data_IF_032316112492
#
_entry.id   IF_032316112492
#
_cell.length_a   1.000
_cell.length_b   1.000
_cell.length_c   1.000
_cell.angle_alpha   90.00
_cell.angle_beta   90.00
_cell.angle_gamma   90.00
#
_symmetry.space_group_name_H-M   'P 1'
#
loop_
_entity.id
_entity.type
_entity.pdbx_description
1 polymer ?
#
# COMPACT_ATOMS: atom_id res chain seq x y z
N UNK A 1 26.61 17.09 3.47
CA UNK A 1 26.31 16.61 2.27
C UNK A 1 25.15 15.95 2.52
N UNK A 2 23.85 16.06 1.62
CA UNK A 2 22.63 15.38 1.75
C UNK A 2 22.80 14.48 0.94
N UNK A 3 22.78 12.97 1.56
CA UNK A 3 22.67 11.98 0.26
C UNK A 3 20.69 12.19 -0.31
N UNK A 4 21.17 12.41 -1.77
CA UNK A 4 19.79 12.52 -2.31
C UNK A 4 19.53 11.52 -3.18
N UNK A 5 19.99 10.13 -3.01
CA UNK A 5 19.96 8.46 -3.45
C UNK A 5 18.60 8.31 -2.14
N UNK A 6 17.83 7.84 -3.35
CA UNK A 6 16.58 7.14 -2.77
C UNK A 6 16.91 5.98 -1.75
N UNK A 7 16.19 6.26 -0.72
CA UNK A 7 16.50 5.70 0.60
C UNK A 7 16.01 4.06 0.11
N UNK A 8 15.22 3.84 -0.45
CA UNK A 8 14.96 2.45 -0.92
C UNK A 8 15.94 1.57 -1.40
N UNK A 9 16.01 1.67 -2.58
CA UNK A 9 16.96 1.19 -3.74
C UNK A 9 19.01 1.75 -3.76
N UNK A 10 18.88 2.72 -3.13
CA UNK A 10 20.17 3.75 -2.93
C UNK A 10 20.44 3.12 -4.40
N UNK A 11 20.00 3.01 -5.09
CA UNK A 11 20.93 3.13 -6.83
C UNK A 11 20.34 4.71 -7.59
N UNK A 12 19.47 5.33 -7.63
CA UNK A 12 19.36 6.45 -8.48
C UNK A 12 18.93 8.18 -6.97
N UNK A 13 18.58 9.02 -7.64
CA UNK A 13 18.27 9.85 -6.58
C UNK A 13 16.85 9.97 -6.42
N UNK A 14 16.16 10.17 -5.25
CA UNK A 14 14.79 10.03 -4.75
C UNK A 14 14.60 11.00 -5.55
N UNK A 15 13.01 10.91 -6.46
CA UNK A 15 12.13 11.73 -6.55
C UNK A 15 11.08 10.97 -6.21
N UNK A 16 9.73 11.71 -6.75
CA UNK A 16 8.39 11.10 -6.51
C UNK A 16 7.76 10.27 -7.60
N UNK A 17 9.01 10.20 -8.75
CA UNK A 17 8.32 9.63 -9.83
C UNK A 17 9.26 8.18 -9.54
N UNK A 18 10.44 8.37 -9.20
CA UNK A 18 11.40 7.28 -8.67
C UNK A 18 10.85 6.85 -7.90
N UNK A 19 10.82 7.37 -6.37
CA UNK A 19 10.04 6.73 -5.08
C UNK A 19 8.54 5.82 -5.66
N UNK A 20 8.05 6.20 -6.28
CA UNK A 20 6.80 5.01 -6.32
C UNK A 20 6.40 4.58 -7.84
N UNK A 21 7.35 4.79 -8.66
CA UNK A 21 6.96 4.28 -9.91
C UNK A 21 8.37 3.10 -10.29
N UNK A 22 9.42 4.06 -10.42
CA UNK A 22 10.94 3.47 -10.84
C UNK A 22 11.74 2.86 -9.72
N UNK A 23 11.26 2.37 -8.91
CA UNK A 23 11.97 2.32 -8.03
C UNK A 23 12.66 1.04 -7.98
N UNK A 24 13.41 0.51 -8.13
CA UNK A 24 14.19 -0.95 -8.30
C UNK A 24 13.05 -2.34 -6.91
N UNK A 25 12.82 -1.82 -6.01
CA UNK A 25 12.13 -2.76 -5.05
C UNK A 25 10.97 -2.42 -4.81
N UNK A 26 10.00 -1.08 -5.46
CA UNK A 26 9.14 -0.60 -5.39
C UNK A 26 8.47 -1.12 -6.86
N UNK A 27 9.01 -1.57 -7.62
CA UNK A 27 8.52 -2.65 -8.86
C UNK A 27 8.15 -4.11 -8.27
N UNK A 28 8.80 -3.89 -7.54
CA UNK A 28 8.35 -5.58 -7.06
C UNK A 28 7.20 -6.09 -6.21
N UNK A 29 6.98 -4.73 -5.30
CA UNK A 29 5.70 -4.79 -4.48
C UNK A 29 4.82 -4.47 -5.54
N UNK A 30 4.47 -3.54 -6.56
CA UNK A 30 3.66 -3.24 -7.53
C UNK A 30 3.70 -5.20 -8.39
N UNK A 31 3.90 -5.49 -9.01
CA UNK A 31 4.52 -6.75 -9.01
C UNK A 31 3.69 -7.56 -8.28
N UNK A 32 3.74 -7.74 -7.52
CA UNK A 32 3.19 -8.55 -6.16
C UNK A 32 2.18 -8.24 -6.03
N UNK A 33 1.16 -7.19 -5.95
CA UNK A 33 0.02 -6.50 -6.20
C UNK A 33 -0.91 -6.74 -7.24
N UNK A 34 -0.14 -6.96 -8.33
CA UNK A 34 -0.55 -7.15 -10.05
C UNK A 34 -0.79 -8.48 -9.67
N UNK A 35 0.34 -9.80 -8.63
CA UNK A 35 -0.43 -11.00 -8.88
C UNK A 35 -1.52 -11.55 -7.79
N UNK A 36 -1.59 -10.96 -7.07
CA UNK A 36 -2.78 -10.80 -5.89
C UNK A 36 -4.24 -10.43 -6.22
N UNK A 37 -3.57 -9.19 -7.28
CA UNK A 37 -5.37 -8.78 -7.44
C UNK A 37 -5.84 -8.94 -9.45
N UNK A 38 -4.85 -9.27 -9.81
CA UNK A 38 -5.30 -9.00 -11.64
C UNK A 38 -5.03 -8.16 -12.10
N UNK A 39 -4.61 -6.83 -11.38
CA UNK A 39 -4.95 -5.83 -11.98
C UNK A 39 -3.94 -5.22 -12.23
N UNK A 40 -3.73 -4.64 -13.52
CA UNK A 40 -2.34 -4.10 -13.59
C UNK A 40 -2.06 -2.87 -13.00
N UNK A 41 -0.48 -3.39 -12.50
CA UNK A 41 -0.24 -2.12 -11.51
C UNK A 41 1.25 -1.71 -11.97
N UNK A 42 1.65 -1.80 -13.52
CA UNK A 42 2.69 -1.02 -14.24
C UNK A 42 2.11 0.79 -14.32
N UNK A 43 3.02 1.55 -13.42
CA UNK A 43 2.57 2.81 -13.89
C UNK A 43 4.21 3.22 -14.68
N UNK A 44 3.80 4.17 -15.97
CA UNK A 44 4.77 4.72 -16.66
C UNK A 44 5.08 6.10 -16.33
N UNK A 45 4.37 6.81 -15.07
CA UNK A 45 4.10 8.19 -14.41
C UNK A 45 2.67 8.27 -13.08
N UNK A 46 3.71 9.36 -12.59
CA UNK A 46 3.00 9.88 -11.33
C UNK A 46 1.04 10.11 -11.45
N UNK A 47 0.86 10.79 -12.90
CA UNK A 47 -0.55 11.04 -13.57
C UNK A 47 -1.08 9.93 -13.54
N UNK A 48 -0.34 8.98 -14.22
CA UNK A 48 -0.90 7.45 -14.38
C UNK A 48 -1.31 6.81 -13.20
N UNK A 49 -0.68 6.40 -12.37
CA UNK A 49 -0.64 6.29 -10.75
C UNK A 49 -2.07 6.80 -9.96
N UNK A 50 -2.01 8.03 -10.43
CA UNK A 50 -2.99 8.79 -9.46
C UNK A 50 -4.31 8.73 -9.80
N UNK A 51 -4.32 8.71 -11.81
CA UNK A 51 -5.21 8.11 -12.17
C UNK A 51 -6.00 6.65 -11.80
N UNK A 52 -5.23 5.60 -11.89
CA UNK A 52 -5.49 4.61 -11.27
C UNK A 52 -6.67 4.36 -9.67
N UNK A 53 -5.49 4.88 -9.48
CA UNK A 53 -6.34 5.60 -7.54
C UNK A 53 -7.31 6.09 -7.72
N UNK A 54 -7.70 7.02 -8.78
CA UNK A 54 -9.01 7.95 -9.00
C UNK A 54 -9.78 6.80 -10.06
N UNK A 55 -9.94 6.06 -10.76
CA UNK A 55 -10.79 5.07 -11.53
C UNK A 55 -11.59 4.14 -11.13
N UNK A 56 -10.53 3.92 -9.89
CA UNK A 56 -10.99 2.63 -8.85
C UNK A 56 -12.23 3.74 -8.26
N UNK A 57 -12.02 4.73 -7.63
CA UNK A 57 -12.74 5.48 -6.68
C UNK A 57 -14.28 5.94 -7.72
N UNK A 58 -14.29 6.33 -8.70
CA UNK A 58 -14.81 6.94 -9.92
C UNK A 58 -15.81 5.71 -10.27
N UNK A 59 -15.20 4.20 -10.34
CA UNK A 59 -16.13 3.39 -10.88
C UNK A 59 -17.49 2.90 -10.06
N UNK A 60 -17.37 3.82 -8.84
CA UNK A 60 -18.49 3.84 -7.90
C UNK A 60 -19.88 4.79 -8.71
N UNK A 61 -20.19 4.91 -9.69
CA UNK A 61 -21.21 6.01 -10.32
C UNK A 61 -22.27 4.60 -10.72
N UNK A 62 -23.33 4.50 -9.93
CA UNK A 62 -24.77 4.53 -9.84
C UNK A 62 -25.28 3.37 -10.84
N UNK A 63 -25.08 3.26 -11.73
CA UNK A 63 -25.95 1.95 -12.68
C UNK A 63 -25.53 0.70 -12.19
N UNK A 64 -23.65 0.20 -12.02
CA UNK A 64 -23.21 -0.84 -11.39
C UNK A 64 -23.38 -1.08 -10.07
N UNK A 65 -24.60 -0.42 -9.60
CA UNK A 65 -24.14 -0.50 -7.84
C UNK A 65 -25.16 -1.83 -7.40
N UNK A 66 -26.50 -2.55 -8.27
CA UNK A 66 -26.70 -3.91 -8.06
C UNK A 66 -25.92 -4.79 -8.42
N UNK A 67 -24.87 -5.06 -8.56
CA UNK A 67 -23.83 -6.40 -8.75
C UNK A 67 -22.57 -6.99 -8.24
N UNK A 68 -21.62 -5.11 -7.62
CA UNK A 68 -20.77 -4.94 -7.77
C UNK A 68 -20.26 -5.29 -5.86
N UNK A 69 -20.32 -6.71 -5.85
CA UNK A 69 -20.00 -7.35 -4.38
C UNK A 69 -18.63 -6.33 -3.59
N UNK A 70 -18.34 -6.68 -2.28
CA UNK A 70 -17.47 -5.91 -1.44
C UNK A 70 -15.94 -5.92 -2.29
N UNK A 71 -15.40 -6.57 -2.67
CA UNK A 71 -14.37 -6.82 -3.26
C UNK A 71 -14.27 -5.17 -4.39
N UNK A 72 -15.42 -4.76 -5.02
CA UNK A 72 -15.01 -3.67 -5.76
C UNK A 72 -14.50 -2.30 -4.67
N UNK A 73 -15.03 -2.61 -3.55
CA UNK A 73 -14.70 -1.26 -2.73
C UNK A 73 -13.40 -1.72 -1.85
N UNK A 74 -13.02 -2.94 -2.11
CA UNK A 74 -11.67 -3.53 -1.69
C UNK A 74 -10.98 -2.86 -2.47
N UNK A 75 -11.12 -3.21 -3.91
CA UNK A 75 -10.12 -2.55 -4.82
C UNK A 75 -9.83 -0.99 -5.13
N UNK A 76 -10.68 -0.13 -4.58
CA UNK A 76 -10.54 0.76 -4.55
C UNK A 76 -9.03 1.25 -3.28
N UNK A 77 -8.94 0.50 -2.78
CA UNK A 77 -7.76 0.78 -1.58
C UNK A 77 -6.37 0.32 -2.17
N UNK A 78 -6.54 -0.23 -2.68
CA UNK A 78 -5.07 -1.44 -3.45
C UNK A 78 -4.10 -0.07 -3.28
N UNK A 79 -4.57 0.72 -4.60
CA UNK A 79 -3.68 1.85 -5.01
C UNK A 79 -2.60 2.60 -4.17
N UNK A 80 -3.81 3.62 -3.28
CA UNK A 80 -3.32 4.53 -1.87
C UNK A 80 -3.32 3.44 -0.92
N UNK A 81 -3.35 2.40 -0.34
CA UNK A 81 -2.60 1.77 0.91
C UNK A 81 -1.21 1.37 0.11
N UNK A 82 -0.93 1.13 -1.22
CA UNK A 82 0.43 0.37 -1.71
C UNK A 82 1.80 1.47 -1.62
N UNK A 83 0.99 2.55 -2.16
CA UNK A 83 1.37 4.04 -1.75
C UNK A 83 2.11 4.72 0.02
N UNK A 84 0.89 4.36 0.17
CA UNK A 84 1.26 4.42 1.83
C UNK A 84 2.31 3.60 2.36
N UNK A 85 2.19 2.49 2.20
CA UNK A 85 3.31 1.55 2.54
C UNK A 85 4.33 1.85 2.32
N UNK A 86 4.71 1.89 0.89
CA UNK A 86 5.97 2.93 0.26
C UNK A 86 6.51 3.85 1.28
N UNK A 87 5.62 4.98 1.27
CA UNK A 87 6.21 6.04 1.99
C UNK A 87 6.18 5.74 3.30
N UNK A 88 5.82 5.08 4.18
CA UNK A 88 5.89 4.65 5.47
C UNK A 88 7.79 3.68 5.39
N UNK A 89 8.10 2.70 4.71
CA UNK A 89 8.69 2.31 4.84
C UNK A 89 9.70 3.05 4.28
N UNK A 90 10.07 4.01 3.49
CA UNK A 90 10.99 5.05 3.51
C UNK A 90 11.40 5.98 4.39
N UNK A 91 10.28 6.48 5.34
CA UNK A 91 10.32 7.14 6.32
C UNK A 91 10.96 6.18 7.43
N UNK A 92 10.71 4.60 7.66
CA UNK A 92 11.50 4.21 8.34
C UNK A 92 12.88 4.42 8.23
N UNK A 93 13.24 3.69 7.04
CA UNK A 93 14.74 3.56 6.62
C UNK A 93 15.55 4.89 6.99
N UNK A 94 14.71 6.25 6.61
CA UNK A 94 15.18 7.55 7.11
C UNK A 94 15.35 7.94 8.65
N UNK A 95 14.51 7.58 9.22
CA UNK A 95 14.36 7.78 10.77
C UNK A 95 14.31 7.09 11.22
N UNK A 96 14.45 5.50 11.14
CA UNK A 96 14.60 4.85 12.41
C UNK A 96 16.14 3.90 11.80
N UNK A 97 16.37 3.86 10.36
CA UNK A 97 17.49 3.09 9.97
C UNK A 97 17.27 2.01 10.16
N UNK A 98 16.17 1.43 9.48
CA UNK A 98 15.24 0.43 9.40
C UNK A 98 16.24 0.03 7.63
N UNK A 99 16.39 -1.33 7.37
CA UNK A 99 16.36 -1.68 5.85
C UNK A 99 15.34 -1.96 5.43
N UNK A 100 15.14 -1.62 4.02
CA UNK A 100 14.20 -1.62 3.13
C UNK A 100 14.46 -2.98 2.58
N UNK A 101 12.89 -3.58 2.52
CA UNK A 101 12.51 -5.04 2.02
C UNK A 101 10.85 -5.07 1.25
N UNK A 102 11.04 -5.22 0.23
CA UNK A 102 9.91 -5.07 -0.73
C UNK A 102 8.37 -5.83 -0.04
N UNK A 103 9.21 -7.16 0.67
CA UNK A 103 8.57 -8.48 1.30
C UNK A 103 7.56 -7.43 2.67
N UNK A 104 8.25 -6.80 3.16
CA UNK A 104 7.75 -5.95 4.48
C UNK A 104 6.48 -5.06 3.65
N UNK A 105 6.85 -4.01 2.84
CA UNK A 105 6.00 -3.28 2.11
C UNK A 105 4.71 -3.84 1.43
N UNK A 106 4.92 -5.13 1.00
CA UNK A 106 3.89 -5.61 0.75
C UNK A 106 3.02 -6.45 1.72
N UNK A 107 3.26 -6.82 2.72
CA UNK A 107 2.87 -7.40 3.83
C UNK A 107 2.06 -6.42 4.66
N UNK A 108 2.73 -5.41 4.86
CA UNK A 108 2.24 -3.80 5.58
C UNK A 108 0.88 -3.74 4.68
N UNK A 109 1.41 -3.33 3.36
CA UNK A 109 -0.18 -3.00 2.26
C UNK A 109 -1.25 -4.16 2.72
N UNK A 110 -1.28 -5.39 2.42
CA UNK A 110 -1.50 -6.95 2.92
C UNK A 110 -2.60 -6.70 3.69
N UNK A 111 -1.70 -6.81 4.73
CA UNK A 111 -2.21 -6.86 6.41
C UNK A 111 -3.37 -5.58 6.41
N UNK A 112 -3.57 -4.16 5.80
CA UNK A 112 -4.38 -3.24 6.11
C UNK A 112 -5.62 -3.30 5.07
N UNK A 113 -5.45 -4.40 4.07
CA UNK A 113 -6.57 -4.52 2.73
C UNK A 113 -7.12 -5.41 3.49
N UNK A 114 -7.06 -6.26 4.13
CA UNK A 114 -7.75 -7.41 4.76
C UNK A 114 -8.32 -6.74 6.41
N UNK A 115 -7.88 -6.29 7.18
CA UNK A 115 -8.45 -5.59 7.90
C UNK A 115 -9.07 -4.90 7.39
N UNK A 116 -9.05 -3.90 7.05
CA UNK A 116 -10.10 -3.23 5.97
C UNK A 116 -11.09 -3.48 5.63
N UNK A 117 -10.71 -4.83 4.76
CA UNK A 117 -12.02 -5.74 4.44
C UNK A 117 -13.06 -6.21 5.56
N UNK A 118 -12.76 -7.34 6.77
CA UNK A 118 -12.91 -6.95 7.73
C UNK A 118 -13.76 -6.26 8.51
N UNK A 119 -13.38 -5.12 8.73
CA UNK A 119 -14.18 -3.84 9.00
C UNK A 119 -15.43 -3.67 8.36
N UNK A 120 -15.24 -3.62 7.35
CA UNK A 120 -16.42 -2.94 5.59
C UNK A 120 -17.14 -4.32 5.76
N UNK A 121 -16.88 -5.30 6.22
CA UNK A 121 -17.86 -7.00 6.18
C UNK A 121 -18.67 -6.48 8.09
N UNK A 122 -18.36 -5.79 8.95
CA UNK A 122 -19.18 -5.62 9.70
C UNK A 122 -18.81 -6.32 10.78
N UNK A 123 -17.66 -7.27 10.64
CA UNK A 123 -16.70 -7.98 12.04
C UNK A 123 -16.16 -7.12 12.82
N UNK A 124 -16.95 -7.12 14.23
CA UNK A 124 -17.00 -5.74 15.15
C UNK A 124 -16.28 -6.92 15.77
N UNK A 125 -14.78 -7.04 15.64
CA UNK A 125 -13.99 -7.88 16.86
C UNK A 125 -12.53 -7.85 16.67
N UNK A 126 -12.23 -6.36 16.72
CA UNK A 126 -10.40 -6.18 17.03
C UNK A 126 -10.74 -6.83 18.06
N UNK A 127 -10.30 -8.00 19.16
CA UNK A 127 -9.36 -7.97 20.52
C UNK A 127 -7.66 -7.50 19.96
N UNK A 128 -7.60 -6.42 20.34
CA UNK A 128 -6.29 -6.18 21.41
C UNK A 128 -5.68 -6.94 22.41
N UNK A 129 -5.05 -8.09 21.81
CA UNK A 129 -5.01 -9.04 22.76
C UNK A 129 -3.30 -8.96 22.23
N UNK A 130 -2.45 -8.14 22.84
CA UNK A 130 -1.02 -8.02 23.39
C UNK A 130 -0.26 -7.55 23.53
N UNK A 131 -0.60 -6.17 24.62
CA UNK A 131 0.92 -5.73 25.35
C UNK A 131 0.75 -5.86 27.05
N UNK A 132 0.91 -6.75 27.89
CA UNK A 132 0.85 -7.18 29.14
C UNK A 132 0.54 -6.22 30.09
N UNK A 133 0.45 -6.14 31.17
CA UNK A 133 0.63 -5.01 32.42
C UNK A 133 -0.54 -5.98 33.79
N UNK A 134 -0.02 -6.61 34.02
CA UNK A 134 -0.07 -7.53 35.20
C UNK A 134 -0.37 -5.95 36.16
N UNK A 135 -0.81 -6.90 37.63
CA UNK A 135 -1.29 -7.50 38.76
C UNK A 135 -2.52 -6.56 39.93
N UNK A 136 -3.39 -7.20 40.79
CA UNK A 136 -3.55 -7.56 41.78
C UNK A 136 -5.24 -7.79 41.82
N UNK A 137 -5.40 -9.04 42.30
CA UNK A 137 -6.70 -9.65 43.00
C UNK A 137 -7.46 -8.86 43.80
#
# INVERSE_FOLDING_TARGET
MIDTRCALCCEEDESGVHLFVNCSLVRRVWYWLHLATGLSCQFASLDELWAAGKALRNAGDRSVRAKFTQIAKVTQIYVPVTVWAIWCSRNNVIFRGETPYAENIWELSLRFIQDWGRFCAGATSISLQGSHLSIQE
#
